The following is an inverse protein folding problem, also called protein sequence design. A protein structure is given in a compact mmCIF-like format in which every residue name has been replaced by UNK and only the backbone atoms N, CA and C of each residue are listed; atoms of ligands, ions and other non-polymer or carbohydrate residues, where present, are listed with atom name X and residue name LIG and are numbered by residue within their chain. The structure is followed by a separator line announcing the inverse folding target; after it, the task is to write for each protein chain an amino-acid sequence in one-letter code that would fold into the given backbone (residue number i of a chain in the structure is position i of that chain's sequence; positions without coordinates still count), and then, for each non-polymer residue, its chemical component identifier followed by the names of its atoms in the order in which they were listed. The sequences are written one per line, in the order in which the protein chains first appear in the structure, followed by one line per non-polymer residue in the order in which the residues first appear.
data_IF_598235107699
#
_entry.id   IF_598235107699
#
_cell.length_a   1.000
_cell.length_b   1.000
_cell.length_c   1.000
_cell.angle_alpha   90.00
_cell.angle_beta   90.00
_cell.angle_gamma   90.00
#
_symmetry.space_group_name_H-M   'P 1'
#
loop_
_entity.id
_entity.type
_entity.pdbx_description
1 polymer ?
#
# COMPACT_ATOMS: atom_id res chain seq x y z
N UNK A 1 6.31 6.23 -18.75
CA UNK A 1 6.82 5.60 -16.57
C UNK A 1 6.06 5.62 -15.81
N UNK A 2 5.12 4.94 -15.15
CA UNK A 2 4.45 4.68 -14.04
C UNK A 2 5.25 4.93 -12.88
N UNK A 3 4.81 6.20 -12.02
CA UNK A 3 6.02 5.76 -10.41
C UNK A 3 5.21 5.26 -9.58
N UNK A 4 5.65 4.45 -8.67
CA UNK A 4 5.09 3.42 -7.17
C UNK A 4 5.79 3.99 -6.40
N UNK A 5 5.09 4.11 -5.22
CA UNK A 5 5.57 4.59 -4.05
C UNK A 5 5.47 3.30 -2.82
N UNK A 6 6.32 3.30 -2.26
CA UNK A 6 6.18 2.22 -1.34
C UNK A 6 7.42 1.83 0.27
N UNK A 7 6.76 1.67 1.10
CA UNK A 7 7.20 1.40 2.48
C UNK A 7 8.07 0.85 2.71
N UNK A 8 7.80 -0.39 3.38
CA UNK A 8 9.35 -1.64 3.26
C UNK A 8 8.68 -2.93 2.72
N UNK A 9 9.32 -4.17 3.19
CA UNK A 9 9.30 -5.51 2.73
C UNK A 9 7.96 -5.79 3.49
N UNK A 10 7.13 -7.20 2.88
CA UNK A 10 5.73 -7.71 3.88
C UNK A 10 6.13 -7.86 4.62
N UNK A 11 5.31 -7.99 5.96
CA UNK A 11 5.61 -8.35 7.26
C UNK A 11 5.05 -10.20 7.08
N UNK A 12 3.90 -9.99 5.88
CA UNK A 12 3.66 -11.98 6.55
C UNK A 12 4.46 -12.35 4.95
N UNK A 13 4.73 -12.46 4.07
CA UNK A 13 5.35 -13.41 3.11
C UNK A 13 6.52 -13.11 3.21
N UNK A 14 7.46 -12.07 3.50
CA UNK A 14 9.02 -11.86 4.03
C UNK A 14 9.85 -11.89 2.74
N UNK A 15 8.90 -11.49 1.63
CA UNK A 15 9.58 -11.00 0.20
C UNK A 15 8.75 -9.78 -0.73
N UNK A 16 7.37 -9.66 -0.77
CA UNK A 16 7.50 -8.34 -2.30
C UNK A 16 6.89 -7.31 -1.48
N UNK A 17 7.30 -6.19 -1.42
CA UNK A 17 6.93 -4.37 -1.36
C UNK A 17 6.09 -4.91 -0.51
N UNK A 18 5.88 -3.23 0.27
CA UNK A 18 4.62 -2.74 0.43
C UNK A 18 4.06 -1.43 -0.25
N UNK A 19 3.57 -1.67 -1.63
CA UNK A 19 3.02 -0.43 -2.54
C UNK A 19 1.94 0.18 -1.90
N UNK A 20 1.96 1.69 -1.71
CA UNK A 20 1.12 2.52 -1.68
C UNK A 20 0.00 2.52 -2.51
N UNK A 21 -0.91 2.50 -2.59
CA UNK A 21 -2.08 1.74 -3.17
C UNK A 21 -3.42 2.90 -2.83
N UNK A 22 -3.98 3.63 -3.81
CA UNK A 22 -5.63 4.30 -3.58
C UNK A 22 -6.59 3.10 -3.94
N UNK A 23 -7.40 2.93 -2.95
CA UNK A 23 -8.62 2.47 -2.81
C UNK A 23 -9.83 3.33 -3.58
N UNK A 24 -10.53 3.89 -4.44
CA UNK A 24 -10.55 4.68 -5.07
C UNK A 24 -12.34 4.42 -4.85
N UNK A 25 -12.85 3.29 -4.26
CA UNK A 25 -14.14 3.07 -3.71
C UNK A 25 -14.67 3.88 -1.91
N UNK A 26 -13.40 3.34 -1.66
CA UNK A 26 -13.54 4.09 0.25
C UNK A 26 -12.81 5.48 0.15
N UNK A 27 -12.39 5.85 -0.82
CA UNK A 27 -10.86 7.20 -0.76
C UNK A 27 -10.36 7.11 0.08
N UNK A 28 -9.65 6.05 0.49
CA UNK A 28 -8.33 5.85 1.06
C UNK A 28 -7.19 5.00 0.79
N UNK A 29 -6.16 5.71 1.29
CA UNK A 29 -4.51 4.58 0.37
C UNK A 29 -4.62 3.55 1.79
N UNK A 30 -3.94 2.46 1.41
CA UNK A 30 -3.63 1.18 1.92
C UNK A 30 -2.31 0.65 1.30
N UNK A 31 -1.42 -0.61 2.05
CA UNK A 31 -0.60 -0.69 1.81
C UNK A 31 -0.38 -2.03 0.89
N UNK A 32 -0.30 -2.49 -0.04
CA UNK A 32 -0.51 -3.87 -1.32
C UNK A 32 0.76 -4.10 -0.97
N UNK A 33 0.42 -5.69 -0.86
CA UNK A 33 1.78 -6.41 -0.98
C UNK A 33 1.60 -7.26 -2.23
N UNK A 34 2.51 -6.65 -3.53
CA UNK A 34 2.55 -7.16 -4.75
C UNK A 34 3.02 -8.81 -5.29
N UNK A 35 3.57 -8.98 -3.55
CA UNK A 35 3.54 -11.00 -4.05
C UNK A 35 2.62 -11.78 -3.66
N UNK A 36 2.09 -11.26 -2.13
CA UNK A 36 0.81 -12.06 -1.88
C UNK A 36 -0.53 -11.53 -1.48
N UNK A 37 -0.82 -10.54 -2.17
CA UNK A 37 -1.90 -10.17 -2.19
C UNK A 37 -2.64 -9.35 -0.43
N UNK A 38 -1.82 -9.75 0.30
CA UNK A 38 -1.79 -8.53 1.84
C UNK A 38 -2.17 -7.69 1.54
N UNK A 39 -3.32 -6.54 2.21
CA UNK A 39 -3.29 -5.49 2.44
C UNK A 39 -3.24 -5.23 4.34
N UNK A 40 -3.00 -3.82 3.91
CA UNK A 40 -2.87 -2.92 5.20
C UNK A 40 -3.32 -1.13 4.96
N UNK A 41 -4.65 -1.02 5.86
CA UNK A 41 -5.07 0.37 6.22
C UNK A 41 -4.05 0.97 7.09
N UNK A 42 -3.55 0.25 7.98
CA UNK A 42 -2.42 1.36 8.92
C UNK A 42 -1.33 1.00 8.66
N UNK A 43 -0.08 1.72 8.60
CA UNK A 43 0.77 0.95 8.23
C UNK A 43 1.83 0.51 9.47
N UNK A 44 1.31 0.66 10.88
CA UNK A 44 1.48 0.21 12.13
C UNK A 44 1.06 -1.37 11.82
N UNK A 45 0.05 -1.43 11.35
CA UNK A 45 -0.24 -2.89 11.35
C UNK A 45 0.31 -4.31 10.40
N UNK A 46 0.78 -3.23 9.31
CA UNK A 46 1.62 -4.14 8.70
C UNK A 46 3.15 -4.30 9.37
N UNK A 47 3.60 -3.44 9.98
CA UNK A 47 5.20 -3.63 10.59
C UNK A 47 4.91 -5.04 11.96
N UNK A 48 3.95 -4.75 12.62
CA UNK A 48 3.30 -6.16 13.13
C UNK A 48 2.43 -7.28 12.56
N UNK A 49 2.26 -6.99 11.30
CA UNK A 49 1.74 -8.41 10.93
C UNK A 49 0.19 -8.83 11.48
N UNK A 50 -0.69 -7.46 11.73
CA UNK A 50 -2.05 -7.24 12.46
C UNK A 50 -2.80 -6.51 11.60
N UNK A 51 -4.65 -7.35 11.96
CA UNK A 51 -5.32 -6.81 10.99
C UNK A 51 -5.44 -6.22 9.40
N UNK A 52 -4.28 -7.10 8.57
CA UNK A 52 -4.25 -7.07 7.26
C UNK A 52 -5.55 -7.92 6.91
N UNK A 53 -5.74 -8.05 5.22
CA UNK A 53 -6.72 -8.30 4.36
C UNK A 53 -6.11 -8.97 3.67
N UNK A 54 -6.39 -9.93 2.80
CA UNK A 54 -6.95 -10.53 1.76
C UNK A 54 -7.27 -9.50 0.52
N UNK A 55 -6.25 -8.73 -0.67
CA UNK A 55 -7.15 -7.49 -1.15
C UNK A 55 -8.07 -8.76 -2.36
N UNK A 56 -7.66 -9.66 -2.55
CA UNK A 56 -8.57 -10.40 -3.33
C UNK A 56 -9.87 -10.87 -3.12
N UNK A 57 -9.74 -10.70 -1.38
CA UNK A 57 -11.20 -10.90 -1.07
C UNK A 57 -12.20 -9.78 -0.59
N UNK A 58 -12.02 -8.37 -1.23
CA UNK A 58 -12.43 -7.39 -0.46
C UNK A 58 -13.15 -6.51 -2.19
N UNK A 59 -14.23 -6.06 -2.11
CA UNK A 59 -14.98 -5.27 -3.19
C UNK A 59 -14.49 -3.76 -3.81
N UNK A 60 -13.40 -3.72 -3.77
CA UNK A 60 -12.76 -2.55 -4.45
C UNK A 60 -12.10 -2.19 -6.08
N UNK A 61 -12.16 -0.65 -5.76
CA UNK A 61 -11.05 -0.08 -7.11
C UNK A 61 -10.12 0.32 -6.64
N UNK A 62 -9.30 0.24 -7.51
CA UNK A 62 -7.50 0.84 -7.23
C UNK A 62 -6.92 1.43 -8.22
N UNK A 63 -6.11 2.58 -7.77
CA UNK A 63 -5.26 3.24 -8.58
C UNK A 63 -3.65 3.39 -8.18
N UNK A 64 -2.88 3.47 -8.65
CA UNK A 64 -1.63 4.19 -8.14
C UNK A 64 -1.61 5.58 -7.69
N UNK A 65 -1.67 6.05 -6.58
CA UNK A 65 -1.72 7.41 -5.62
C UNK A 65 -0.66 8.10 -6.44
N UNK A 66 -0.86 9.74 -6.68
CA UNK A 66 0.07 10.47 -7.02
C UNK A 66 0.40 10.92 -5.62
N UNK A 67 1.72 11.16 -5.71
CA UNK A 67 2.72 12.04 -4.85
C UNK A 67 2.12 13.15 -3.83
N UNK A 68 1.41 13.96 -4.65
CA UNK A 68 0.15 14.71 -3.94
C UNK A 68 -0.89 14.65 -3.20
N UNK A 69 -1.36 13.30 -3.44
CA UNK A 69 -2.25 12.20 -2.46
C UNK A 69 -1.99 12.12 -1.78
N UNK A 70 -0.61 11.27 -1.81
CA UNK A 70 0.10 10.64 -0.77
C UNK A 70 0.14 11.66 0.09
N UNK A 71 0.55 12.72 0.32
CA UNK A 71 1.21 14.06 1.23
C UNK A 71 -0.57 14.43 1.62
N UNK A 72 -1.49 14.60 0.75
CA UNK A 72 -2.57 14.97 1.01
C UNK A 72 -3.30 14.31 2.42
N UNK A 73 -3.48 12.92 1.84
CA UNK A 73 -3.46 11.55 3.24
C UNK A 73 -2.95 11.75 4.10
N UNK A 74 -1.54 12.89 4.21
CA UNK A 74 -0.72 12.38 5.64
C UNK A 74 0.28 10.96 5.64
N UNK A 75 0.34 10.51 4.54
CA UNK A 75 1.56 9.45 4.24
C UNK A 75 2.57 9.54 3.93
N UNK A 76 3.42 10.91 3.73
CA UNK A 76 4.74 11.11 3.42
C UNK A 76 5.48 10.70 4.31
N UNK A 77 5.35 9.84 5.09
CA UNK A 77 6.43 9.62 5.81
C UNK A 77 6.02 7.89 5.66
N UNK A 78 5.29 6.99 5.32
CA UNK A 78 5.49 5.75 4.54
C UNK A 78 5.70 5.92 2.84
N UNK A 79 5.98 6.51 2.12
CA UNK A 79 6.55 6.74 1.47
C UNK A 79 8.03 7.14 1.23
N UNK A 80 8.37 6.14 1.64
CA UNK A 80 9.99 5.74 1.81
C UNK A 80 10.49 5.42 0.94
N UNK A 81 10.03 5.02 -0.21
CA UNK A 81 11.00 4.33 -1.37
C UNK A 81 9.79 4.84 -2.96
N UNK A 82 11.14 4.22 -4.10
CA UNK A 82 10.27 4.65 -5.08
C UNK A 82 10.52 3.35 -6.15
N UNK A 83 10.23 3.34 -7.34
CA UNK A 83 10.37 2.26 -8.53
C UNK A 83 9.45 2.88 -10.03
N UNK A 84 9.89 2.55 -11.04
CA UNK A 84 9.41 3.15 -12.52
C UNK A 84 9.18 2.47 -13.42
N UNK A 85 8.01 1.62 -13.55
CA UNK A 85 7.13 1.16 -14.59
C UNK A 85 7.18 1.33 -15.89
#
# INVERSE_FOLDING_TARGET
MEKHYWYTSCSACKQGRLIITHDTTNERLYLHCEDCEMGWLNPKDADENKNGFLTLLVEFETENPTLQLIQDKKWSSIAKNFFED
#
